data_IF_513533129271
#
_entry.id   IF_513533129271
#
_cell.length_a   1.000
_cell.length_b   1.000
_cell.length_c   1.000
_cell.angle_alpha   90.00
_cell.angle_beta   90.00
_cell.angle_gamma   90.00
#
_symmetry.space_group_name_H-M   'P 1'
#
loop_
_entity.id
_entity.type
_entity.pdbx_description
1 polymer ?
#
# COMPACT_ATOMS: atom_id res chain seq x y z
N UNK A 1 12.72 -6.16 1.68
CA UNK A 1 11.15 -5.72 0.94
C UNK A 1 10.73 -6.77 0.51
N UNK A 2 9.27 -6.81 1.05
CA UNK A 2 8.15 -7.34 0.14
C UNK A 2 8.09 -7.48 -0.94
N UNK A 3 7.50 -8.07 -2.04
CA UNK A 3 7.36 -7.88 -3.43
C UNK A 3 8.80 -8.60 -4.01
N UNK A 4 8.65 -8.35 -5.21
CA UNK A 4 9.97 -8.82 -6.12
C UNK A 4 11.21 -8.49 -5.35
N UNK A 5 11.63 -7.20 -4.86
CA UNK A 5 12.74 -6.97 -4.17
C UNK A 5 12.89 -7.58 -3.13
N UNK A 6 12.51 -8.58 -2.54
CA UNK A 6 12.63 -9.49 -1.58
C UNK A 6 14.22 -10.52 -2.03
N UNK A 7 14.06 -10.98 -3.24
CA UNK A 7 15.48 -11.90 -4.16
C UNK A 7 16.53 -11.20 -4.32
N UNK A 8 16.62 -9.48 -3.92
CA UNK A 8 17.57 -8.64 -4.27
C UNK A 8 18.26 -8.89 -2.55
N UNK A 9 17.67 -9.66 -1.79
CA UNK A 9 17.68 -9.70 -0.05
C UNK A 9 18.30 -10.84 0.58
N UNK A 10 18.04 -12.38 -0.52
CA UNK A 10 18.40 -13.15 -0.26
C UNK A 10 19.77 -13.69 -1.03
N UNK A 11 20.31 -14.84 -0.45
CA UNK A 11 21.61 -15.71 -1.11
C UNK A 11 21.44 -16.39 -2.03
N UNK A 12 19.76 -17.10 -1.75
CA UNK A 12 19.29 -18.22 -3.12
C UNK A 12 17.97 -18.10 -2.88
N UNK A 13 17.77 -17.56 -4.54
CA UNK A 13 16.34 -17.36 -4.56
C UNK A 13 14.99 -18.64 -4.54
N UNK A 14 15.10 -19.94 -4.14
CA UNK A 14 14.33 -21.04 -3.65
C UNK A 14 14.47 -21.07 -2.57
N UNK A 15 14.68 -20.65 -1.74
CA UNK A 15 14.37 -19.97 -0.03
C UNK A 15 13.06 -19.86 -0.13
N UNK A 16 12.47 -18.98 -1.19
CA UNK A 16 11.16 -18.14 -1.06
C UNK A 16 10.20 -18.89 -1.95
N UNK A 17 10.69 -20.46 -2.37
CA UNK A 17 9.86 -21.18 -2.97
C UNK A 17 8.64 -21.62 -2.42
N UNK A 18 7.46 -21.09 -2.99
CA UNK A 18 6.18 -21.87 -2.43
C UNK A 18 6.02 -20.57 -1.02
N UNK A 19 6.62 -19.58 -0.85
CA UNK A 19 5.99 -18.73 0.17
C UNK A 19 5.25 -17.92 -0.52
N UNK A 20 3.97 -17.81 0.27
CA UNK A 20 3.13 -16.82 0.35
C UNK A 20 2.29 -15.45 1.21
N UNK A 21 2.60 -14.69 0.18
CA UNK A 21 2.71 -13.11 0.98
C UNK A 21 1.46 -12.43 0.73
N UNK A 22 0.39 -11.36 2.18
CA UNK A 22 -0.28 -10.82 1.14
C UNK A 22 0.61 -8.99 1.54
N UNK A 23 0.36 -8.29 0.18
CA UNK A 23 0.87 -6.83 0.09
C UNK A 23 -0.69 -6.39 -0.92
N UNK A 24 -1.08 -5.14 0.58
CA UNK A 24 -1.68 -3.72 -0.53
C UNK A 24 -1.98 -3.95 -1.39
N UNK A 25 -3.08 -4.19 -2.12
CA UNK A 25 -3.17 -3.92 -3.54
C UNK A 25 -3.14 -2.24 -3.54
N UNK A 26 -2.66 -1.91 -5.45
CA UNK A 26 -2.86 -0.49 -5.02
C UNK A 26 -3.93 0.37 -5.42
N UNK A 27 -4.13 1.60 -4.55
CA UNK A 27 -4.84 2.40 -5.54
C UNK A 27 -5.05 3.11 -6.28
N UNK A 28 -5.76 3.99 -6.21
CA UNK A 28 -5.94 4.98 -7.29
C UNK A 28 -5.10 6.04 -6.51
N UNK A 29 -4.56 6.78 -7.63
CA UNK A 29 -3.52 8.07 -6.85
C UNK A 29 -3.61 8.93 -7.44
N UNK A 30 -3.75 10.21 -6.50
CA UNK A 30 -4.05 11.72 -6.75
C UNK A 30 -2.75 12.63 -6.50
N UNK A 31 -2.81 14.10 -7.32
CA UNK A 31 -1.47 14.81 -6.74
C UNK A 31 -0.55 14.41 -7.28
N UNK A 32 0.94 14.51 -7.08
CA UNK A 32 2.23 14.43 -7.92
C UNK A 32 3.33 13.53 -6.80
N UNK A 33 2.24 13.43 -5.96
CA UNK A 33 3.22 12.41 -4.55
C UNK A 33 3.85 11.04 -4.96
N UNK A 34 3.27 10.74 -5.75
CA UNK A 34 3.30 9.19 -6.39
C UNK A 34 4.40 9.04 -7.33
N UNK A 35 4.29 10.51 -8.33
CA UNK A 35 5.41 10.61 -9.77
C UNK A 35 6.93 11.15 -8.41
N UNK A 36 6.77 11.91 -8.16
CA UNK A 36 7.81 12.27 -6.67
C UNK A 36 8.49 11.30 -6.59
N UNK A 37 7.69 10.29 -5.99
CA UNK A 37 8.13 8.81 -5.11
C UNK A 37 8.97 8.07 -6.16
N UNK A 38 8.21 7.66 -7.35
CA UNK A 38 9.05 7.02 -8.27
C UNK A 38 10.09 7.71 -8.71
N UNK A 39 10.54 8.98 -9.30
CA UNK A 39 11.69 9.83 -9.55
C UNK A 39 12.35 9.44 -8.46
N UNK A 40 12.12 9.37 -7.44
CA UNK A 40 13.21 8.75 -6.20
C UNK A 40 13.51 7.73 -5.43
N UNK A 41 12.53 6.30 -5.87
CA UNK A 41 12.40 5.45 -5.89
C UNK A 41 13.48 4.82 -5.08
N UNK A 42 14.84 5.15 -5.81
CA UNK A 42 16.20 3.89 -5.92
C UNK A 42 17.12 4.76 -4.29
N UNK A 43 16.21 6.12 -4.08
CA UNK A 43 16.63 7.33 -2.84
C UNK A 43 15.87 6.87 -1.56
N UNK A 44 14.86 6.49 -1.56
CA UNK A 44 14.00 6.36 -0.44
C UNK A 44 14.05 4.60 0.09
N UNK A 45 14.10 3.53 -0.91
CA UNK A 45 14.49 2.45 -0.46
C UNK A 45 13.35 1.58 0.18
N UNK A 46 12.26 2.12 0.15
CA UNK A 46 11.17 1.50 0.81
C UNK A 46 10.50 1.15 -0.05
N UNK A 47 8.51 0.31 0.42
CA UNK A 47 7.85 -0.03 -0.21
C UNK A 47 6.85 1.01 -0.64
N UNK A 48 7.18 1.10 -2.05
CA UNK A 48 6.03 2.38 -2.62
C UNK A 48 4.48 2.36 -1.52
N UNK A 49 3.99 1.40 -1.61
CA UNK A 49 2.82 1.60 -0.93
C UNK A 49 2.56 2.19 0.80
N UNK A 50 3.53 1.67 1.29
CA UNK A 50 3.68 2.34 2.45
C UNK A 50 4.03 3.20 3.05
N UNK A 51 4.81 4.04 1.83
CA UNK A 51 5.38 5.56 1.72
C UNK A 51 4.78 6.28 1.28
N UNK A 52 3.16 6.13 0.41
CA UNK A 52 2.13 6.70 -0.54
C UNK A 52 1.46 6.65 0.98
N UNK A 53 1.08 5.60 1.99
CA UNK A 53 -0.21 5.61 2.85
C UNK A 53 0.76 6.35 3.89
N UNK A 54 1.53 6.76 4.30
CA UNK A 54 2.30 7.11 5.53
C UNK A 54 1.71 9.00 5.18
N UNK A 55 2.14 9.20 4.02
CA UNK A 55 1.90 10.28 2.97
C UNK A 55 0.61 11.11 3.47
N UNK A 56 0.07 9.78 3.23
CA UNK A 56 -1.66 10.90 3.30
C UNK A 56 -2.02 10.89 4.70
N UNK A 57 -1.66 10.01 5.56
CA UNK A 57 -1.81 9.90 6.72
C UNK A 57 -1.54 11.85 7.74
N UNK A 58 0.14 11.62 7.08
CA UNK A 58 0.75 12.75 8.05
C UNK A 58 -0.45 14.10 6.65
N UNK A 59 -0.46 13.75 5.87
CA UNK A 59 -1.44 15.10 5.30
C UNK A 59 -2.94 15.72 5.80
N UNK A 60 -3.35 14.04 5.83
CA UNK A 60 -4.52 14.40 6.96
C UNK A 60 -4.51 14.78 8.07
N UNK A 61 -3.23 14.66 8.72
CA UNK A 61 -3.51 15.06 10.25
C UNK A 61 -3.02 16.36 10.33
N UNK A 62 -1.93 17.21 9.36
CA UNK A 62 -1.27 18.23 8.75
C UNK A 62 -2.72 19.47 8.39
N UNK A 63 -3.45 18.86 7.46
CA UNK A 63 -4.80 19.74 7.32
C UNK A 63 -5.99 19.47 7.99
N UNK A 64 -5.74 18.59 9.23
CA UNK A 64 -7.26 18.59 10.49
C UNK A 64 -6.21 19.58 11.34
N UNK A 65 -5.25 19.69 11.69
CA UNK A 65 -4.39 20.78 12.75
C UNK A 65 -4.77 21.85 12.48
N UNK A 66 -4.80 22.72 11.21
CA UNK A 66 -5.41 23.76 11.08
C UNK A 66 -6.67 24.22 11.13
N UNK A 67 -7.96 23.22 11.42
CA UNK A 67 -9.11 23.62 11.84
C UNK A 67 -9.49 23.86 12.81
N UNK A 68 -10.73 24.84 13.32
CA UNK A 68 -10.78 25.04 14.46
C UNK A 68 -11.97 23.98 15.12
N UNK A 69 -11.63 22.89 15.17
CA UNK A 69 -12.09 21.85 15.25
C UNK A 69 -11.43 20.73 16.28
N UNK A 70 -11.98 19.84 17.28
CA UNK A 70 -11.40 19.19 17.66
C UNK A 70 -10.12 18.06 17.11
N UNK A 71 -9.02 17.42 17.13
CA UNK A 71 -8.53 16.85 15.87
C UNK A 71 -9.09 15.58 15.37
N UNK A 72 -9.83 15.14 16.02
CA UNK A 72 -10.53 13.76 16.04
C UNK A 72 -11.71 14.68 14.98
N UNK A 73 -12.47 15.36 15.68
CA UNK A 73 -13.62 15.70 14.36
C UNK A 73 -12.63 16.34 12.62
N UNK A 74 -11.67 17.04 13.00
CA UNK A 74 -10.51 17.29 11.85
C UNK A 74 -10.08 16.14 11.16
N UNK A 75 -9.72 15.12 11.59
CA UNK A 75 -9.18 13.93 10.65
C UNK A 75 -10.59 13.59 10.06
N UNK A 76 -11.53 12.82 10.72
CA UNK A 76 -13.27 12.71 10.40
C UNK A 76 -13.20 13.47 8.55
N UNK A 77 -13.69 14.91 9.11
CA UNK A 77 -13.52 15.36 8.14
C UNK A 77 -12.70 15.82 6.95
N UNK A 78 -11.39 16.09 6.91
CA UNK A 78 -10.67 15.90 5.83
C UNK A 78 -10.73 14.32 5.09
N UNK A 79 -10.25 13.57 5.80
CA UNK A 79 -10.30 12.07 5.57
C UNK A 79 -11.51 11.95 4.71
N UNK A 80 -12.93 12.51 5.01
CA UNK A 80 -13.82 11.93 3.97
C UNK A 80 -14.11 12.60 2.53
N UNK A 81 -13.75 11.21 1.75
CA UNK A 81 -13.17 11.46 0.24
C UNK A 81 -11.85 12.04 -0.08
N UNK A 82 -10.94 12.08 0.61
CA UNK A 82 -9.52 12.62 0.66
C UNK A 82 -8.92 11.94 -0.81
N UNK A 83 -8.67 12.34 -1.45
CA UNK A 83 -7.89 11.71 -3.03
C UNK A 83 -6.10 12.07 -2.23
N UNK A 84 -6.20 10.63 -2.06
CA UNK A 84 -4.63 10.71 -1.86
C UNK A 84 -3.59 9.83 -3.00
N UNK A 85 -2.27 10.06 -2.31
CA UNK A 85 -1.52 9.01 -3.39
C UNK A 85 -1.45 8.21 -3.20
N UNK A 86 -1.85 7.12 -2.33
CA UNK A 86 -1.85 5.60 -1.80
C UNK A 86 -3.83 5.09 -2.47
N UNK A 87 -4.47 6.19 -2.49
CA UNK A 87 -5.97 5.98 -2.39
C UNK A 87 -6.63 6.88 -2.37
N UNK A 88 -8.11 6.82 -2.98
CA UNK A 88 -9.51 7.45 -2.19
C UNK A 88 -9.63 7.37 -0.80
N UNK A 89 -9.37 8.07 0.34
CA UNK A 89 -9.67 7.84 1.79
C UNK A 89 -10.78 8.27 2.05
N UNK A 90 -11.57 7.25 2.66
CA UNK A 90 -12.96 7.72 3.70
C UNK A 90 -12.84 6.63 4.58
N UNK A 91 -12.84 7.29 6.03
CA UNK A 91 -13.06 6.84 7.04
C UNK A 91 -14.27 6.28 7.67
N UNK A 92 -14.25 4.61 7.90
CA UNK A 92 -15.77 4.61 8.49
C UNK A 92 -15.99 4.88 9.64
N UNK A 93 -16.84 4.60 10.05
CA UNK A 93 -17.18 5.01 11.42
C UNK A 93 -16.67 4.63 12.61
N UNK A 94 -15.97 3.45 12.49
CA UNK A 94 -15.15 2.61 13.39
C UNK A 94 -13.27 3.44 13.15
N UNK A 95 -12.93 4.49 12.44
CA UNK A 95 -11.78 4.87 12.05
C UNK A 95 -10.81 3.88 11.02
N UNK A 96 -11.89 2.98 10.79
CA UNK A 96 -10.77 2.06 9.41
C UNK A 96 -10.89 2.51 8.09
N UNK A 97 -10.57 2.54 7.41
CA UNK A 97 -10.40 2.69 5.91
C UNK A 97 -10.59 1.10 4.98
N UNK A 98 -11.64 1.33 3.91
CA UNK A 98 -11.88 0.21 3.28
C UNK A 98 -10.63 -0.21 2.55
N UNK A 99 -9.79 0.80 1.90
CA UNK A 99 -8.47 0.36 0.88
C UNK A 99 -8.66 -0.32 -0.26
N UNK A 100 -8.04 -0.70 -1.24
CA UNK A 100 -8.35 -1.18 -2.51
C UNK A 100 -8.26 -3.02 -1.96
N UNK A 101 -8.15 -3.49 -0.98
CA UNK A 101 -7.66 -4.59 -0.48
C UNK A 101 -6.31 -5.14 -0.46
N UNK A 102 -5.65 -6.69 -0.72
CA UNK A 102 -5.14 -6.71 -0.54
C UNK A 102 -4.75 -8.24 -1.69
N UNK A 103 -3.15 -7.54 -2.48
CA UNK A 103 -2.71 -8.49 -3.68
C UNK A 103 -2.21 -9.80 -2.69
N UNK A 104 -2.13 -11.23 -3.01
CA UNK A 104 -1.99 -12.32 -2.02
C UNK A 104 -1.01 -13.26 -3.69
N UNK A 105 0.11 -12.69 -2.93
CA UNK A 105 1.46 -13.34 -4.23
C UNK A 105 2.37 -14.81 -3.68
N UNK A 106 2.53 -15.41 -4.72
CA UNK A 106 3.18 -16.53 -3.92
C UNK A 106 4.82 -16.40 -4.72
N UNK A 107 6.09 -16.56 -4.48
CA UNK A 107 7.13 -16.53 -4.51
C UNK A 107 6.91 -18.07 -5.33
N UNK A 108 7.97 -18.34 -6.25
CA UNK A 108 8.67 -19.64 -6.58
C UNK A 108 9.65 -19.54 -7.93
N UNK A 109 9.88 -19.95 -8.10
CA UNK A 109 11.27 -20.30 -9.24
C UNK A 109 12.27 -21.33 -8.53
N UNK A 110 13.65 -21.10 -8.82
CA UNK A 110 14.77 -21.46 -8.66
C UNK A 110 16.00 -20.69 -7.82
N UNK A 111 17.28 -21.22 -8.32
CA UNK A 111 18.22 -20.14 -6.98
C UNK A 111 18.88 -19.23 -8.33
N UNK A 112 18.39 -19.61 -9.45
CA UNK A 112 18.96 -18.48 -10.73
C UNK A 112 17.90 -17.85 -11.45
N UNK A 113 16.35 -17.91 -10.81
CA UNK A 113 15.21 -16.84 -11.62
C UNK A 113 14.15 -17.48 -10.56
N UNK A 114 13.80 -16.49 -9.75
CA UNK A 114 12.74 -16.20 -8.94
C UNK A 114 11.60 -15.72 -9.64
N UNK A 115 9.97 -16.68 -9.20
CA UNK A 115 9.37 -15.53 -9.78
C UNK A 115 8.13 -14.99 -8.24
N UNK A 116 7.55 -13.93 -8.66
CA UNK A 116 6.37 -13.40 -8.02
C UNK A 116 5.16 -13.10 -8.49
N UNK A 117 3.85 -13.95 -8.10
CA UNK A 117 2.60 -13.93 -8.63
C UNK A 117 1.60 -13.92 -8.26
N UNK A 118 1.07 -12.71 -8.28
CA UNK A 118 -0.49 -12.53 -6.94
C UNK A 118 -1.26 -13.16 -8.09
N UNK A 119 -1.95 -14.31 -7.86
CA UNK A 119 -2.82 -14.99 -8.63
C UNK A 119 -4.17 -15.03 -7.62
N UNK A 120 -4.10 -14.43 -6.48
CA UNK A 120 -5.43 -14.09 -5.71
C UNK A 120 -5.33 -12.36 -5.67
N UNK A 121 -6.31 -11.98 -4.76
CA UNK A 121 -6.55 -10.50 -4.08
C UNK A 121 -7.61 -11.09 -3.12
N UNK A 122 -8.04 -10.48 -2.08
CA UNK A 122 -9.14 -10.14 -1.18
C UNK A 122 -9.25 -8.82 -1.27
N UNK A 123 -10.41 -8.56 -1.37
CA UNK A 123 -11.81 -7.40 -1.40
C UNK A 123 -13.17 -7.17 0.37
N UNK A 124 -13.08 -6.04 0.76
CA UNK A 124 -14.49 -6.28 1.50
C UNK A 124 -15.43 -6.88 0.93
N UNK A 125 -15.30 -6.59 -0.53
CA UNK A 125 -17.17 -6.86 -1.12
C UNK A 125 -16.51 -8.55 -1.05
N UNK A 126 -15.40 -9.04 -1.97
CA UNK A 126 -15.55 -10.37 -2.55
C UNK A 126 -15.00 -11.57 -1.40
N UNK A 127 -14.29 -11.04 -0.08
CA UNK A 127 -13.02 -11.74 -0.09
C UNK A 127 -12.35 -12.10 -0.69
N UNK A 128 -11.73 -13.46 -0.69
CA UNK A 128 -10.24 -13.85 -1.34
C UNK A 128 -11.07 -14.48 -2.74
N UNK A 129 -10.52 -14.08 -3.62
CA UNK A 129 -11.17 -14.48 -5.71
C UNK A 129 -9.32 -14.56 -6.21
N UNK A 130 -9.81 -15.28 -7.33
CA UNK A 130 -8.49 -15.09 -8.27
C UNK A 130 -8.33 -13.78 -8.47
N UNK A 131 -7.09 -13.22 -8.84
CA UNK A 131 -6.73 -11.96 -9.23
C UNK A 131 -6.45 -11.54 -11.11
#
# INVERSE_FOLDING_TARGET
PAGIGLFEKLTSNASADGVTVSAPAAGTTSGDFEARYDANAATVGSIKTYVLTAYDATMIIGKAAVLDVTITNGIEHVGNGFGGASGDITFLDNGDVGGAGYDICTYGGDDTAGTYTCGKKWTIADGVTAA
#
